data_IF_547021926199
#
_entry.id   IF_547021926199
#
_cell.length_a   1.000
_cell.length_b   1.000
_cell.length_c   1.000
_cell.angle_alpha   90.00
_cell.angle_beta   90.00
_cell.angle_gamma   90.00
#
_symmetry.space_group_name_H-M   'P 1'
#
loop_
_entity.id
_entity.type
_entity.pdbx_description
1 polymer ?
#
# COMPACT_ATOMS: atom_id res chain seq x y z
N UNK A 1 35.20 -22.28 -36.65
CA UNK A 1 33.84 -22.03 -35.20
C UNK A 1 33.83 -21.26 -34.15
N UNK A 2 35.16 -21.38 -33.81
CA UNK A 2 34.89 -20.54 -32.34
C UNK A 2 34.68 -19.03 -32.35
N UNK A 3 34.53 -18.07 -33.38
CA UNK A 3 34.09 -17.09 -33.27
C UNK A 3 32.67 -16.95 -33.84
N UNK A 4 32.03 -17.99 -34.83
CA UNK A 4 30.51 -17.96 -34.40
C UNK A 4 30.43 -18.03 -33.20
N UNK A 5 30.72 -19.15 -32.05
CA UNK A 5 29.76 -19.22 -30.89
C UNK A 5 30.19 -18.05 -29.91
N UNK A 6 31.09 -17.67 -30.08
CA UNK A 6 31.57 -16.34 -29.33
C UNK A 6 30.17 -15.18 -29.57
N UNK A 7 29.97 -14.96 -30.84
CA UNK A 7 29.26 -13.97 -31.87
C UNK A 7 27.53 -14.57 -30.86
N UNK A 8 27.28 -15.71 -31.30
CA UNK A 8 25.90 -16.55 -30.55
C UNK A 8 26.16 -16.20 -28.77
N UNK A 9 27.10 -16.54 -27.94
CA UNK A 9 26.51 -16.19 -27.00
C UNK A 9 26.60 -14.45 -26.25
N UNK A 10 27.47 -14.08 -27.12
CA UNK A 10 27.29 -12.66 -26.97
C UNK A 10 25.92 -11.79 -27.22
N UNK A 11 25.28 -12.58 -27.84
CA UNK A 11 23.92 -12.26 -28.64
C UNK A 11 22.88 -12.76 -27.21
N UNK A 12 22.91 -14.08 -26.67
CA UNK A 12 21.92 -14.62 -25.66
C UNK A 12 22.10 -13.82 -24.39
N UNK A 13 23.51 -13.74 -23.83
CA UNK A 13 23.73 -12.84 -22.71
C UNK A 13 23.29 -11.39 -22.53
N UNK A 14 23.35 -10.48 -24.02
CA UNK A 14 22.66 -9.38 -23.48
C UNK A 14 21.19 -9.33 -23.83
N UNK A 15 20.49 -10.47 -24.48
CA UNK A 15 18.96 -10.93 -24.25
C UNK A 15 18.83 -11.33 -23.08
N UNK A 16 19.84 -12.02 -22.00
CA UNK A 16 19.32 -12.19 -21.03
C UNK A 16 19.51 -10.66 -19.97
N UNK A 17 20.54 -9.99 -20.03
CA UNK A 17 20.31 -8.93 -19.41
C UNK A 17 19.36 -7.80 -19.74
N UNK A 18 18.84 -7.79 -21.20
CA UNK A 18 17.61 -6.86 -20.98
C UNK A 18 16.05 -7.72 -20.61
N UNK A 19 16.47 -9.03 -20.25
CA UNK A 19 14.96 -9.46 -19.81
C UNK A 19 15.03 -8.81 -18.01
N UNK A 20 16.69 -9.30 -17.62
CA UNK A 20 16.87 -8.97 -16.22
C UNK A 20 16.57 -7.44 -15.91
N UNK A 21 16.90 -6.34 -16.71
CA UNK A 21 16.63 -5.27 -16.46
C UNK A 21 14.68 -4.85 -16.45
N UNK A 22 14.18 -5.47 -17.32
CA UNK A 22 13.02 -5.52 -17.70
C UNK A 22 12.09 -6.05 -16.46
N UNK A 23 12.28 -6.94 -15.68
CA UNK A 23 11.95 -7.98 -14.86
C UNK A 23 12.01 -6.53 -13.53
N UNK A 24 13.65 -6.54 -13.27
CA UNK A 24 13.78 -5.39 -12.50
C UNK A 24 12.94 -3.78 -12.23
N UNK A 25 13.12 -3.63 -13.64
CA UNK A 25 11.69 -2.36 -13.77
C UNK A 25 10.99 -2.27 -13.35
N UNK A 26 9.98 -3.66 -13.29
CA UNK A 26 8.67 -3.91 -13.39
C UNK A 26 8.10 -4.25 -11.95
N UNK A 27 9.44 -4.73 -11.26
CA UNK A 27 9.33 -5.22 -9.58
C UNK A 27 9.45 -3.64 -8.92
N UNK A 28 10.23 -3.14 -9.51
CA UNK A 28 10.25 -1.58 -9.28
C UNK A 28 9.05 -0.80 -9.28
N UNK A 29 8.44 -0.70 -10.42
CA UNK A 29 7.53 0.14 -10.74
C UNK A 29 6.23 -0.28 -10.15
N UNK A 30 5.88 -1.66 -9.54
CA UNK A 30 5.16 -2.70 -8.61
C UNK A 30 5.08 -2.14 -7.55
N UNK A 31 6.24 -2.06 -7.32
CA UNK A 31 6.41 -2.14 -5.79
C UNK A 31 6.56 -0.64 -5.04
N UNK A 32 6.50 0.70 -6.23
CA UNK A 32 6.23 2.18 -5.93
C UNK A 32 4.63 2.50 -5.74
N UNK A 33 4.11 0.92 -6.73
CA UNK A 33 2.45 1.55 -6.54
C UNK A 33 1.75 1.15 -5.78
N UNK A 34 2.63 0.11 -4.93
CA UNK A 34 2.31 -0.96 -3.83
C UNK A 34 2.44 -0.44 -2.66
N UNK A 35 3.15 0.50 -2.61
CA UNK A 35 4.03 1.44 -0.78
C UNK A 35 3.53 3.37 -1.10
N UNK A 36 4.14 3.15 -2.21
CA UNK A 36 4.16 4.52 -2.37
C UNK A 36 2.53 5.30 -2.46
N UNK A 37 2.05 4.87 -4.04
CA UNK A 37 1.16 5.47 -4.08
C UNK A 37 -0.04 5.15 -3.20
N UNK A 38 -0.36 4.24 -2.49
CA UNK A 38 -1.54 4.06 -1.25
C UNK A 38 -1.64 4.96 -0.39
N UNK A 39 -0.44 5.53 0.13
CA UNK A 39 0.50 6.25 1.15
C UNK A 39 0.20 7.56 0.88
N UNK A 40 0.25 7.85 -0.70
CA UNK A 40 0.02 9.84 -1.29
C UNK A 40 -1.65 9.57 -1.27
N UNK A 41 -2.39 8.80 -2.00
CA UNK A 41 -3.91 9.08 -2.69
C UNK A 41 -4.96 8.50 -1.56
N UNK A 42 -4.38 8.22 -0.09
CA UNK A 42 -5.61 6.90 0.18
C UNK A 42 -5.40 7.50 1.73
N UNK A 43 -4.09 8.29 1.87
CA UNK A 43 -3.89 8.49 3.57
C UNK A 43 -5.15 10.10 3.80
N UNK A 44 -5.55 9.79 4.59
CA UNK A 44 -6.26 11.09 5.63
C UNK A 44 -5.87 11.61 6.48
N UNK A 45 -5.90 12.21 7.00
CA UNK A 45 -5.68 13.15 8.21
C UNK A 45 -6.86 13.68 9.02
N UNK A 46 -7.00 13.27 9.97
CA UNK A 46 -8.38 14.15 10.97
C UNK A 46 -7.95 15.14 12.03
N UNK A 47 -8.67 16.26 12.20
CA UNK A 47 -8.88 17.11 13.59
C UNK A 47 -9.92 16.82 13.78
N UNK A 48 -10.34 15.88 14.97
CA UNK A 48 -11.58 15.72 15.53
C UNK A 48 -12.52 14.39 14.78
N UNK A 49 -14.01 14.76 14.73
CA UNK A 49 -15.21 13.57 14.34
C UNK A 49 -15.09 13.64 12.71
N UNK A 50 -15.27 14.80 12.39
CA UNK A 50 -16.02 15.36 11.41
C UNK A 50 -15.22 15.11 9.91
N UNK A 51 -15.98 14.56 8.72
CA UNK A 51 -15.57 13.90 7.75
C UNK A 51 -14.94 12.91 7.46
N UNK A 52 -14.87 11.55 8.42
CA UNK A 52 -13.92 10.50 8.73
C UNK A 52 -14.58 9.36 8.00
N UNK A 53 -13.36 8.90 7.33
CA UNK A 53 -13.65 7.53 6.28
C UNK A 53 -14.76 7.05 6.88
N UNK A 54 -15.80 6.53 6.21
CA UNK A 54 -17.05 5.16 6.52
C UNK A 54 -16.42 4.04 7.04
N UNK A 55 -15.16 3.75 6.67
CA UNK A 55 -13.85 2.62 6.22
C UNK A 55 -13.42 2.43 7.78
N UNK A 56 -13.07 3.57 8.27
CA UNK A 56 -11.85 3.84 9.27
C UNK A 56 -12.43 2.49 10.36
N UNK A 57 -11.07 1.52 10.13
CA UNK A 57 -10.90 0.76 11.16
C UNK A 57 -11.44 1.04 12.62
N UNK A 58 -11.64 0.06 13.62
CA UNK A 58 -11.69 0.34 15.15
C UNK A 58 -11.88 -0.63 15.78
N UNK A 59 -10.96 -0.84 16.37
CA UNK A 59 -10.90 -2.37 17.16
C UNK A 59 -11.82 -1.86 18.51
N UNK A 60 -12.78 -3.15 18.75
CA UNK A 60 -13.27 -3.19 19.88
C UNK A 60 -13.08 -5.01 20.79
N UNK A 61 -13.39 -4.98 21.83
CA UNK A 61 -13.48 -6.34 22.69
C UNK A 61 -14.69 -6.77 22.77
N UNK A 62 -15.10 -7.93 22.16
CA UNK A 62 -16.61 -8.71 22.58
C UNK A 62 -16.22 -9.94 22.91
N UNK A 63 -17.03 -10.38 24.00
CA UNK A 63 -16.95 -11.77 24.38
C UNK A 63 -15.46 -12.44 24.85
N UNK A 64 -14.71 -11.16 25.22
CA UNK A 64 -13.30 -11.61 25.03
C UNK A 64 -12.61 -11.42 23.95
N UNK A 65 -12.51 -11.25 23.22
CA UNK A 65 -11.78 -10.96 22.06
C UNK A 65 -12.13 -9.94 21.51
N UNK A 66 -10.96 -10.01 19.94
CA UNK A 66 -10.42 -8.46 19.70
C UNK A 66 -11.39 -8.80 18.11
N UNK A 67 -12.25 -7.27 17.96
CA UNK A 67 -12.78 -7.81 16.47
C UNK A 67 -12.60 -6.05 16.44
N UNK A 68 -12.92 -6.53 14.32
CA UNK A 68 -12.43 -5.05 14.07
C UNK A 68 -14.20 -4.23 13.69
N UNK A 69 -14.93 -2.98 14.17
CA UNK A 69 -15.83 -2.51 13.75
C UNK A 69 -15.49 -1.19 12.86
N UNK A 70 -16.20 -0.93 11.22
CA UNK A 70 -16.06 0.15 10.97
C UNK A 70 -16.41 1.28 11.21
N UNK A 71 -16.34 2.57 10.95
CA UNK A 71 -16.46 3.77 11.78
C UNK A 71 -18.09 4.02 11.81
N UNK A 72 -18.73 3.96 10.71
CA UNK A 72 -20.15 4.23 9.93
C UNK A 72 -20.93 3.03 11.05
N UNK A 73 -20.62 1.78 11.76
CA UNK A 73 -21.19 1.06 12.48
C UNK A 73 -20.89 1.52 14.37
N UNK A 74 -19.49 2.03 14.17
CA UNK A 74 -19.34 2.72 15.47
C UNK A 74 -19.87 3.57 15.65
N UNK A 75 -19.79 4.80 14.73
CA UNK A 75 -21.01 5.69 15.24
C UNK A 75 -22.29 5.37 15.89
N UNK A 76 -23.18 4.53 15.55
CA UNK A 76 -24.24 3.87 15.38
C UNK A 76 -24.41 3.18 16.64
N UNK A 77 -23.69 3.39 17.44
CA UNK A 77 -23.32 2.28 18.25
C UNK A 77 -22.73 2.54 19.45
N UNK A 78 -23.35 2.52 21.26
CA UNK A 78 -23.11 3.23 22.51
C UNK A 78 -22.77 2.10 23.08
N UNK A 79 -22.75 1.00 22.59
CA UNK A 79 -22.34 -0.01 23.13
C UNK A 79 -21.24 -0.85 23.19
N UNK A 80 -19.94 -0.11 22.48
CA UNK A 80 -18.61 -0.52 21.80
C UNK A 80 -17.75 -0.42 23.00
N UNK A 81 -17.25 -1.76 23.77
CA UNK A 81 -16.30 -1.72 24.51
C UNK A 81 -14.76 -1.45 23.43
N UNK A 82 -14.10 -0.39 23.70
CA UNK A 82 -12.73 -0.08 22.56
C UNK A 82 -11.99 -0.92 23.95
N UNK A 83 -10.63 -1.16 22.47
CA UNK A 83 -9.86 -2.00 23.82
C UNK A 83 -8.33 -0.72 23.84
N UNK A 84 -7.80 -0.60 25.11
CA UNK A 84 -7.16 0.20 25.91
C UNK A 84 -6.20 -0.58 26.50
N UNK A 85 -5.82 -1.82 25.61
CA UNK A 85 -4.31 -2.26 26.30
C UNK A 85 -3.03 -2.48 25.34
N UNK A 86 -2.07 -2.18 26.84
CA UNK A 86 -0.50 -1.76 26.65
C UNK A 86 0.11 -2.97 25.76
N UNK A 87 -0.08 -4.19 24.72
CA UNK A 87 0.14 -4.89 24.58
C UNK A 87 -0.21 -5.19 23.20
N UNK A 88 1.21 -5.76 21.96
CA UNK A 88 1.07 -5.86 21.03
C UNK A 88 -0.44 -7.07 20.89
N UNK A 89 -1.23 -7.09 20.01
CA UNK A 89 -2.51 -8.02 19.90
C UNK A 89 -1.97 -8.20 18.42
N UNK A 90 -1.79 -9.34 18.01
CA UNK A 90 -1.47 -10.02 16.77
C UNK A 90 -2.59 -11.04 16.66
N UNK A 91 -3.99 -10.89 16.51
CA UNK A 91 -5.03 -12.04 15.67
C UNK A 91 -5.49 -12.68 14.64
N UNK A 92 -5.44 -14.14 14.35
CA UNK A 92 -6.53 -14.02 12.71
C UNK A 92 -7.40 -14.74 13.34
N UNK A 93 -8.49 -13.85 12.71
CA UNK A 93 -9.90 -14.28 12.42
C UNK A 93 -10.72 -14.35 11.19
N UNK A 94 -10.86 -15.75 11.02
CA UNK A 94 -11.49 -15.42 9.42
C UNK A 94 -10.76 -15.20 8.86
N UNK A 95 -9.51 -15.64 8.53
CA UNK A 95 -8.52 -15.08 6.96
C UNK A 95 -7.90 -13.68 7.54
N UNK A 96 -8.95 -13.06 8.55
CA UNK A 96 -8.07 -11.80 8.63
C UNK A 96 -6.96 -11.38 9.83
N UNK A 97 -6.25 -10.33 9.75
CA UNK A 97 -5.38 -10.41 10.41
C UNK A 97 -5.50 -9.20 11.34
N UNK A 98 -5.40 -8.80 12.82
CA UNK A 98 -5.42 -7.49 13.55
C UNK A 98 -4.24 -7.15 14.33
N UNK A 99 -3.90 -6.63 13.69
CA UNK A 99 -2.06 -5.94 14.40
C UNK A 99 -2.62 -4.84 15.16
N UNK A 100 -2.82 -4.51 16.60
CA UNK A 100 -2.98 -3.37 17.54
C UNK A 100 -1.45 -3.13 18.36
N UNK A 101 -1.09 -1.71 18.31
CA UNK A 101 -0.28 -1.46 18.79
C UNK A 101 -0.23 0.25 19.59
N UNK A 102 -0.28 0.23 21.11
CA UNK A 102 -0.35 1.31 21.95
C UNK A 102 0.85 2.06 21.98
N UNK A 103 0.88 3.07 21.39
CA UNK A 103 1.77 4.03 21.62
C UNK A 103 2.23 4.73 22.66
N UNK A 104 3.44 5.44 23.01
CA UNK A 104 3.48 5.50 24.48
C UNK A 104 2.93 6.42 24.64
N UNK A 105 2.57 7.66 24.12
CA UNK A 105 1.48 8.62 24.03
C UNK A 105 0.07 8.54 23.69
N UNK A 106 -0.08 7.28 23.95
CA UNK A 106 -1.69 6.74 24.34
C UNK A 106 -2.26 6.59 22.83
N UNK A 107 -1.42 6.85 21.39
CA UNK A 107 -2.01 6.41 20.17
C UNK A 107 -2.33 5.25 19.99
N UNK A 108 -3.46 4.20 19.65
CA UNK A 108 -4.02 3.17 19.12
C UNK A 108 -3.21 3.21 17.64
N UNK A 109 -2.60 2.28 17.57
CA UNK A 109 -2.56 2.15 16.01
C UNK A 109 -2.89 1.12 15.60
N UNK A 110 -4.02 0.35 14.48
CA UNK A 110 -4.33 -0.53 14.32
C UNK A 110 -4.31 -0.42 12.78
N UNK A 111 -3.68 -2.04 12.62
CA UNK A 111 -3.34 -2.30 11.22
C UNK A 111 -4.53 -4.11 10.93
N UNK A 112 -5.67 -3.51 10.46
CA UNK A 112 -6.55 -4.42 9.70
C UNK A 112 -6.06 -4.98 8.33
N UNK A 113 -5.98 -6.05 8.13
CA UNK A 113 -5.52 -7.24 7.12
C UNK A 113 -6.74 -8.09 6.15
N UNK A 114 -7.52 -7.42 5.71
CA UNK A 114 -8.35 -8.02 5.04
C UNK A 114 -8.45 -8.37 3.57
N UNK A 115 -8.84 -9.93 3.34
CA UNK A 115 -8.63 -10.42 2.30
C UNK A 115 -7.94 -9.90 1.09
N UNK A 116 -8.43 -8.71 0.33
CA UNK A 116 -7.84 -7.84 -0.49
C UNK A 116 -7.65 -6.26 0.20
N UNK A 117 -7.46 -6.25 0.98
CA UNK A 117 -7.18 -4.77 1.82
C UNK A 117 -6.53 -4.67 2.89
N UNK A 118 -5.52 -3.98 2.87
CA UNK A 118 -4.81 -3.47 4.34
C UNK A 118 -5.96 -1.99 4.49
N UNK A 119 -5.94 -2.19 6.14
CA UNK A 119 -6.48 -0.74 6.88
C UNK A 119 -5.50 -0.28 7.82
N UNK A 120 -5.12 0.68 7.75
CA UNK A 120 -4.60 1.03 8.86
C UNK A 120 -4.92 2.96 9.45
N UNK A 121 -5.21 2.58 10.98
CA UNK A 121 -5.91 3.84 11.59
C UNK A 121 -4.99 3.88 12.51
N UNK A 122 -4.91 5.54 12.86
CA UNK A 122 -4.29 5.76 14.10
C UNK A 122 -5.55 6.76 15.10
N UNK A 123 -6.06 6.14 16.27
CA UNK A 123 -6.46 7.26 17.04
C UNK A 123 -6.22 7.09 18.67
N UNK A 124 -7.02 8.07 19.36
CA UNK A 124 -6.86 8.02 20.54
C UNK A 124 -8.53 7.44 20.97
N UNK A 125 -8.16 6.77 22.96
CA UNK A 125 -9.23 6.94 23.52
C UNK A 125 -9.80 7.94 24.70
N UNK A 126 -10.96 8.88 24.41
CA UNK A 126 -10.81 9.53 25.49
C UNK A 126 -12.01 9.65 25.64
N UNK A 127 -12.63 9.50 27.02
CA UNK A 127 -13.68 9.35 27.52
C UNK A 127 -14.45 8.40 27.10
N UNK A 128 -13.94 7.23 26.50
CA UNK A 128 -14.43 6.22 26.39
C UNK A 128 -14.83 6.05 24.94
N UNK A 129 -14.20 7.87 24.30
CA UNK A 129 -14.79 7.90 22.99
C UNK A 129 -13.45 7.60 21.49
N UNK A 130 -13.61 7.39 20.40
CA UNK A 130 -12.39 7.39 19.90
C UNK A 130 -12.55 8.82 18.97
N UNK A 131 -11.03 9.21 19.39
CA UNK A 131 -10.70 10.43 18.55
C UNK A 131 -9.82 10.08 17.14
N UNK A 132 -10.61 9.99 15.86
CA UNK A 132 -9.24 9.70 15.01
C UNK A 132 -8.41 10.73 14.55
N UNK A 133 -7.13 10.02 14.08
CA UNK A 133 -5.94 10.65 13.74
C UNK A 133 -5.97 10.42 12.57
N UNK A 134 -5.53 9.37 11.79
CA UNK A 134 -5.14 9.23 10.06
C UNK A 134 -5.38 8.12 10.13
N UNK A 135 -6.05 7.85 9.09
CA UNK A 135 -6.25 6.25 7.96
C UNK A 135 -5.72 6.55 6.43
N UNK A 136 -5.57 4.92 6.08
CA UNK A 136 -5.57 4.57 4.81
C UNK A 136 -5.10 3.57 4.70
N UNK A 137 -5.42 3.45 3.68
CA UNK A 137 -5.96 1.91 2.88
C UNK A 137 -5.06 1.40 1.85
N UNK A 138 -4.92 0.34 1.37
CA UNK A 138 -4.56 -0.12 0.03
C UNK A 138 -4.99 -1.37 0.09
N UNK A 139 -5.60 -1.05 -1.41
CA UNK A 139 -6.18 -2.63 -1.92
C UNK A 139 -5.68 -2.93 -3.29
N UNK A 140 -6.60 -3.84 -3.68
CA UNK A 140 -6.19 -3.80 -5.74
C UNK A 140 -7.12 -2.95 -6.60
N UNK A 141 -7.90 -2.15 -5.63
CA UNK A 141 -8.85 -1.24 -6.66
C UNK A 141 -7.86 -0.04 -6.93
N UNK A 142 -6.95 0.27 -5.71
CA UNK A 142 -5.79 1.60 -5.89
C UNK A 142 -4.77 0.86 -6.39
N UNK A 143 -4.33 -0.19 -6.48
CA UNK A 143 -3.00 -0.86 -6.97
C UNK A 143 -2.79 -0.82 -8.41
N UNK A 144 -3.89 -1.43 -8.90
CA UNK A 144 -3.95 -2.05 -10.27
C UNK A 144 -3.83 -0.57 -10.98
N UNK A 145 -4.83 0.48 -11.20
CA UNK A 145 -5.21 1.78 -11.75
C UNK A 145 -3.45 2.43 -11.40
N UNK A 146 -3.08 2.48 -10.38
CA UNK A 146 -2.05 3.39 -10.31
C UNK A 146 -0.75 2.51 -11.23
N UNK A 147 -0.47 1.37 -10.82
CA UNK A 147 0.49 0.37 -11.28
C UNK A 147 -0.27 0.66 -13.52
N UNK A 148 -1.35 0.65 -13.63
CA UNK A 148 -1.35 0.81 -15.09
C UNK A 148 -0.71 2.39 -15.63
N UNK A 149 -0.91 3.75 -14.75
CA UNK A 149 -1.06 4.78 -15.06
C UNK A 149 0.42 4.91 -15.25
N UNK A 150 1.09 4.46 -14.30
CA UNK A 150 2.67 4.30 -14.24
C UNK A 150 3.09 3.76 -15.33
N UNK A 151 3.09 2.43 -15.18
CA UNK A 151 3.34 1.50 -16.60
C UNK A 151 3.20 2.92 -18.21
N UNK A 152 1.77 3.07 -18.26
CA UNK A 152 2.29 3.64 -19.32
C UNK A 152 2.64 4.90 -19.10
N UNK A 153 2.75 5.64 -18.08
CA UNK A 153 4.34 6.58 -18.07
C UNK A 153 5.52 6.54 -18.03
N UNK A 154 5.77 4.71 -18.25
CA UNK A 154 7.28 4.07 -18.21
C UNK A 154 7.24 3.87 -20.18
N UNK A 155 6.38 3.63 -20.72
CA UNK A 155 6.18 3.02 -21.62
C UNK A 155 6.10 3.84 -22.95
N UNK A 156 5.55 5.32 -22.65
CA UNK A 156 6.13 6.83 -23.26
C UNK A 156 7.26 7.34 -22.91
N UNK A 157 7.69 7.22 -21.94
CA UNK A 157 8.99 7.63 -21.70
C UNK A 157 10.00 7.01 -22.25
N UNK A 158 9.65 5.70 -22.99
CA UNK A 158 10.84 5.21 -23.19
C UNK A 158 11.01 5.22 -24.66
N UNK A 159 9.63 5.50 -25.36
CA UNK A 159 9.17 5.86 -27.01
C UNK A 159 9.97 7.14 -26.86
N UNK A 160 9.42 7.88 -26.06
CA UNK A 160 10.14 9.59 -26.42
C UNK A 160 11.88 9.80 -26.35
N UNK A 161 12.46 8.87 -25.05
CA UNK A 161 13.84 8.54 -24.95
C UNK A 161 14.33 7.93 -26.53
N UNK A 162 13.70 6.89 -26.59
CA UNK A 162 14.19 6.28 -27.65
C UNK A 162 14.49 7.19 -29.28
N UNK A 163 13.44 8.20 -29.35
CA UNK A 163 12.97 8.81 -30.66
C UNK A 163 14.18 9.72 -30.47
N UNK A 164 14.44 10.47 -29.10
CA UNK A 164 15.12 11.98 -29.08
C UNK A 164 16.71 10.87 -29.48
N UNK A 165 16.92 9.97 -28.76
CA UNK A 165 18.29 9.24 -29.21
C UNK A 165 18.48 9.47 -30.74
N UNK A 166 17.05 8.38 -31.29
CA UNK A 166 17.27 8.62 -32.81
C UNK A 166 17.76 9.93 -33.51
N UNK A 167 16.98 10.73 -33.30
CA UNK A 167 17.09 12.11 -34.09
C UNK A 167 18.68 12.83 -33.27
N UNK A 168 19.16 12.95 -32.47
CA UNK A 168 20.62 13.17 -31.51
C UNK A 168 21.64 12.12 -33.09
N UNK A 169 21.47 11.32 -33.29
CA UNK A 169 22.54 10.26 -34.29
C UNK A 169 22.46 10.65 -35.35
N UNK A 170 20.89 11.22 -36.01
CA UNK A 170 21.06 11.33 -37.45
C UNK A 170 21.42 13.35 -37.57
N UNK A 171 22.12 14.05 -36.66
CA UNK A 171 21.83 15.41 -36.10
C UNK A 171 23.72 15.49 -36.08
N UNK A 172 24.66 14.22 -35.34
CA UNK A 172 25.63 14.02 -35.93
C UNK A 172 26.50 13.32 -36.75
N UNK A 173 25.96 12.86 -37.55
CA UNK A 173 26.35 11.93 -39.11
C UNK A 173 26.00 13.41 -40.21
#
# INVERSE_FOLDING_TARGET
MLFVNLGRNLKILKSILRLIVSVLVFVSLFYLSFLVAPYLLTSEKYVGEQGVSKFFPVAQKVNNSYSVIQWEEYKNREDVYLVDEEELVTRLINNERIELEKSKDGLINLTYYADNYTFWSGYYIVNGKVEPVYFRFVGAFIVIPVFGVVLIIYLFGRLFYARYVARKRMQSM
#
